data_IF_877341893750
#
_entry.id   IF_877341893750
#
_cell.length_a   1.000
_cell.length_b   1.000
_cell.length_c   1.000
_cell.angle_alpha   90.00
_cell.angle_beta   90.00
_cell.angle_gamma   90.00
#
_symmetry.space_group_name_H-M   'P 1'
#
loop_
_entity.id
_entity.type
_entity.pdbx_description
1 polymer ?
#
# COMPACT_ATOMS: atom_id res chain seq x y z
N UNK A 1 3.56 2.75 -27.23
CA UNK A 1 2.47 3.04 -28.65
C UNK A 1 1.13 2.05 -27.97
N UNK A 2 1.18 0.87 -27.42
CA UNK A 2 0.31 0.06 -27.16
C UNK A 2 -0.95 0.63 -26.73
N UNK A 3 -0.41 1.39 -25.85
CA UNK A 3 -1.79 2.51 -24.67
C UNK A 3 -2.05 3.56 -25.66
N UNK A 4 -1.16 4.10 -26.30
CA UNK A 4 -2.18 4.86 -27.31
C UNK A 4 -3.20 4.82 -28.32
N UNK A 5 -2.95 3.59 -28.53
CA UNK A 5 -3.93 2.93 -29.46
C UNK A 5 -4.95 2.53 -28.73
N UNK A 6 -4.64 2.13 -27.37
CA UNK A 6 -5.86 1.28 -26.72
C UNK A 6 -6.98 2.84 -26.55
N UNK A 7 -6.21 3.67 -25.89
CA UNK A 7 -7.15 4.81 -25.94
C UNK A 7 -7.88 5.37 -26.66
N UNK A 8 -7.31 5.12 -28.21
CA UNK A 8 -7.74 5.57 -29.25
C UNK A 8 -9.20 4.64 -29.64
N UNK A 9 -8.79 3.45 -29.35
CA UNK A 9 -9.51 2.63 -30.09
C UNK A 9 -11.01 2.30 -28.72
N UNK A 10 -11.02 3.11 -27.74
CA UNK A 10 -11.86 3.19 -26.55
C UNK A 10 -12.74 4.87 -26.68
N UNK A 11 -12.49 5.50 -27.49
CA UNK A 11 -12.94 7.06 -27.82
C UNK A 11 -12.48 8.09 -26.39
N UNK A 12 -11.67 7.44 -25.96
CA UNK A 12 -10.63 8.24 -24.70
C UNK A 12 -9.48 8.69 -25.39
N UNK A 13 -9.45 9.60 -26.66
CA UNK A 13 -7.74 9.90 -27.07
C UNK A 13 -7.99 11.30 -26.33
N UNK A 14 -8.90 11.79 -25.75
CA UNK A 14 -8.80 13.04 -25.43
C UNK A 14 -7.94 13.12 -24.12
N UNK A 15 -8.27 11.94 -23.08
CA UNK A 15 -7.10 11.94 -21.73
C UNK A 15 -5.71 11.89 -22.38
N UNK A 16 -5.17 11.85 -23.49
CA UNK A 16 -3.85 11.62 -23.71
C UNK A 16 -3.11 13.02 -23.47
N UNK A 17 -3.76 14.18 -23.49
CA UNK A 17 -3.41 15.77 -23.09
C UNK A 17 -3.14 15.32 -21.59
N UNK A 18 -3.95 14.34 -20.89
CA UNK A 18 -3.71 14.46 -19.21
C UNK A 18 -2.72 13.11 -18.75
N UNK A 19 -2.76 12.55 -19.47
CA UNK A 19 -1.86 11.17 -19.69
C UNK A 19 -0.37 11.54 -19.87
N UNK A 20 0.56 12.18 -20.13
CA UNK A 20 2.00 12.60 -20.63
C UNK A 20 2.87 11.14 -20.50
N UNK A 21 3.61 11.32 -21.74
CA UNK A 21 4.68 10.28 -21.80
C UNK A 21 5.53 10.10 -20.46
N UNK A 22 6.23 8.93 -19.88
CA UNK A 22 6.52 8.44 -18.96
C UNK A 22 6.39 9.06 -17.55
N UNK A 23 4.99 9.27 -17.58
CA UNK A 23 3.96 9.23 -16.64
C UNK A 23 3.77 8.60 -15.40
N UNK A 24 3.83 8.55 -14.36
CA UNK A 24 2.94 7.46 -12.99
C UNK A 24 1.81 7.36 -13.37
N UNK A 25 0.98 8.58 -14.33
CA UNK A 25 -0.44 8.45 -14.21
C UNK A 25 -1.25 7.50 -15.76
N UNK A 26 0.12 6.97 -16.45
CA UNK A 26 -0.05 6.27 -17.29
C UNK A 26 -0.53 4.26 -16.63
N UNK A 27 0.28 4.06 -15.28
CA UNK A 27 -0.90 3.40 -15.17
C UNK A 27 -2.05 2.86 -15.09
N UNK A 28 -2.56 3.92 -14.83
CA UNK A 28 -4.53 3.76 -14.90
C UNK A 28 -4.89 3.30 -15.73
N UNK A 29 -4.01 3.42 -17.06
CA UNK A 29 -4.57 2.93 -18.33
C UNK A 29 -4.59 1.44 -18.39
N UNK A 30 -3.78 0.75 -17.86
CA UNK A 30 -3.28 -0.52 -17.26
C UNK A 30 -4.59 -1.13 -16.34
N UNK A 31 -4.65 -0.56 -15.52
CA UNK A 31 -6.28 -0.52 -14.52
C UNK A 31 -7.38 -0.55 -15.33
N UNK A 32 -7.38 -0.02 -16.14
CA UNK A 32 -9.21 0.16 -16.61
C UNK A 32 -8.90 -0.92 -17.92
N UNK A 33 -7.52 -1.40 -18.39
CA UNK A 33 -7.42 -2.77 -19.62
C UNK A 33 -7.89 -3.63 -18.75
N UNK A 34 -7.12 -3.77 -17.50
CA UNK A 34 -7.61 -4.74 -16.61
C UNK A 34 -8.82 -5.02 -16.35
N UNK A 35 -9.89 -4.24 -15.87
CA UNK A 35 -10.91 -4.01 -15.46
C UNK A 35 -12.05 -4.06 -16.48
N UNK A 36 -11.65 -3.79 -17.94
CA UNK A 36 -12.35 -3.94 -19.66
C UNK A 36 -12.36 -5.84 -19.56
N UNK A 37 -11.14 -6.51 -19.31
CA UNK A 37 -10.91 -7.71 -19.36
C UNK A 37 -10.98 -8.47 -18.26
N UNK A 38 -12.05 -8.22 -17.75
CA UNK A 38 -13.08 -8.91 -16.50
C UNK A 38 -12.17 -9.23 -15.38
N UNK A 39 -11.19 -8.16 -14.83
CA UNK A 39 -10.08 -8.59 -13.86
C UNK A 39 -11.44 -8.80 -12.61
N UNK A 40 -11.49 -9.12 -11.62
CA UNK A 40 -11.69 -9.05 -10.36
C UNK A 40 -10.62 -8.01 -9.16
N UNK A 41 -9.50 -8.68 -9.06
CA UNK A 41 -7.98 -8.01 -8.39
C UNK A 41 -7.48 -7.43 -9.69
N UNK A 42 -7.17 -6.34 -8.87
CA UNK A 42 -5.86 -5.71 -9.75
C UNK A 42 -4.71 -5.54 -8.36
N UNK A 43 -3.54 -5.71 -8.92
CA UNK A 43 -2.46 -5.82 -8.11
C UNK A 43 -1.37 -5.40 -8.90
N UNK A 44 -0.98 -4.37 -8.38
CA UNK A 44 0.14 -3.14 -8.53
C UNK A 44 1.67 -3.31 -8.11
N UNK A 45 2.24 -3.41 -8.54
CA UNK A 45 3.64 -3.52 -8.27
C UNK A 45 4.67 -2.73 -8.96
N UNK A 46 5.91 -2.13 -8.78
CA UNK A 46 6.96 -1.47 -9.05
C UNK A 46 7.86 -2.79 -9.53
N UNK A 47 8.53 -2.19 -11.04
CA UNK A 47 10.06 -3.01 -11.57
C UNK A 47 10.93 -3.63 -10.53
N UNK A 48 11.39 -2.67 -9.41
CA UNK A 48 12.04 -2.78 -8.37
C UNK A 48 11.75 -3.97 -7.49
N UNK A 49 10.14 -4.07 -6.97
CA UNK A 49 10.18 -4.45 -6.01
C UNK A 49 10.23 -6.13 -6.43
N UNK A 50 11.01 -7.06 -5.67
CA UNK A 50 10.87 -8.21 -5.56
C UNK A 50 10.27 -9.52 -4.58
N UNK A 51 9.67 -10.28 -5.25
CA UNK A 51 8.78 -10.77 -4.18
C UNK A 51 9.95 -11.73 -3.17
N UNK A 52 9.56 -12.09 -1.61
CA UNK A 52 10.47 -12.56 -0.77
C UNK A 52 9.90 -14.27 -1.01
N UNK A 53 10.45 -15.07 0.05
CA UNK A 53 10.15 -16.44 -0.70
C UNK A 53 8.30 -16.86 0.43
N UNK A 54 7.60 -15.70 -0.26
CA UNK A 54 6.57 -16.69 -0.66
C UNK A 54 5.01 -16.14 -1.41
N UNK A 55 4.05 -17.08 -1.57
CA UNK A 55 2.65 -16.59 -2.25
C UNK A 55 2.19 -14.91 -2.53
N UNK A 56 3.21 -13.87 -3.12
CA UNK A 56 2.90 -12.83 -3.31
C UNK A 56 1.15 -12.66 -3.55
N UNK A 57 0.95 -13.52 -5.15
CA UNK A 57 0.18 -13.50 -5.65
C UNK A 57 -1.08 -14.19 -4.97
N UNK A 58 -0.81 -15.62 -4.39
CA UNK A 58 -1.82 -15.78 -3.24
C UNK A 58 -2.62 -14.91 -2.13
N UNK A 59 -1.73 -14.45 -1.17
CA UNK A 59 -1.70 -13.65 -0.50
C UNK A 59 -2.67 -12.50 -1.35
N UNK A 60 -2.54 -11.80 -2.19
CA UNK A 60 -3.22 -10.54 -2.62
C UNK A 60 -4.81 -11.51 -3.12
N UNK A 61 -4.80 -12.37 -3.33
CA UNK A 61 -5.97 -13.06 -4.49
C UNK A 61 -7.04 -13.19 -3.16
N UNK A 62 -6.93 -12.67 -2.06
CA UNK A 62 -8.09 -12.93 -0.91
C UNK A 62 -8.59 -11.35 -0.94
N UNK A 63 -8.17 -10.54 -1.74
CA UNK A 63 -9.17 -9.41 -1.65
C UNK A 63 -10.25 -9.39 -2.05
N UNK A 64 -11.44 -8.68 -1.88
CA UNK A 64 -12.73 -9.33 -2.02
C UNK A 64 -13.35 -9.95 -0.93
N UNK A 65 -12.73 -10.66 0.22
CA UNK A 65 -13.48 -11.70 0.33
C UNK A 65 -12.97 -11.19 2.40
N UNK A 66 -14.06 -11.98 2.62
CA UNK A 66 -14.25 -11.28 4.40
C UNK A 66 -12.96 -12.56 5.14
N UNK A 67 -12.00 -11.45 5.90
CA UNK A 67 -10.96 -12.50 6.49
C UNK A 67 -10.79 -11.80 8.35
N UNK A 68 -10.11 -12.43 8.52
CA UNK A 68 -9.93 -12.36 9.80
C UNK A 68 -8.86 -11.35 10.30
N UNK A 69 -9.32 -10.18 10.88
CA UNK A 69 -7.94 -9.55 10.63
C UNK A 69 -7.50 -8.44 12.43
N UNK A 70 -6.68 -8.11 12.46
CA UNK A 70 -6.40 -7.19 13.70
C UNK A 70 -6.63 -6.23 13.32
N UNK A 71 -8.04 -5.47 13.65
CA UNK A 71 -8.49 -3.98 13.16
C UNK A 71 -7.66 -2.77 14.38
N UNK A 72 -6.77 -1.97 13.74
CA UNK A 72 -6.02 -0.76 14.63
C UNK A 72 -6.38 0.39 14.63
N UNK A 73 -7.12 0.76 15.65
CA UNK A 73 -7.57 2.01 16.03
C UNK A 73 -6.96 3.29 16.72
N UNK A 74 -6.78 4.13 16.52
CA UNK A 74 -6.27 5.62 17.09
C UNK A 74 -6.86 6.89 17.47
N UNK A 75 -6.76 7.62 18.28
CA UNK A 75 -7.05 8.82 18.87
C UNK A 75 -7.59 9.47 17.78
N UNK A 76 -6.07 9.72 17.34
CA UNK A 76 -5.54 11.06 16.51
C UNK A 76 -5.85 10.68 14.66
N UNK A 77 -6.61 9.59 14.68
CA UNK A 77 -6.66 9.41 13.22
C UNK A 77 -6.28 8.36 12.38
N UNK A 78 -4.29 8.56 13.05
CA UNK A 78 -3.41 8.18 11.85
C UNK A 78 -2.75 7.04 11.96
N UNK A 79 -2.69 6.05 11.62
CA UNK A 79 -1.82 4.99 12.05
C UNK A 79 -0.69 4.59 11.13
N UNK A 80 0.63 4.69 11.79
CA UNK A 80 1.99 4.44 11.13
C UNK A 80 2.21 3.58 10.90
N UNK A 81 2.00 2.66 9.88
CA UNK A 81 1.98 1.06 9.49
C UNK A 81 3.62 0.92 9.10
N UNK A 82 4.64 1.61 9.01
CA UNK A 82 6.08 1.41 9.38
C UNK A 82 6.25 0.95 10.66
N UNK A 83 5.48 1.16 11.86
CA UNK A 83 6.23 1.09 13.32
C UNK A 83 5.53 -0.58 13.28
N UNK A 84 5.15 -1.04 12.42
CA UNK A 84 5.06 -2.88 12.36
C UNK A 84 6.60 -3.53 11.95
N UNK A 85 7.32 -2.63 11.25
CA UNK A 85 8.79 -3.33 11.02
C UNK A 85 9.90 -3.26 12.56
N UNK A 86 10.59 -4.45 12.20
CA UNK A 86 12.02 -4.15 12.75
C UNK A 86 12.93 -3.33 12.38
N UNK A 87 13.81 -2.77 12.57
CA UNK A 87 15.06 -2.12 11.68
C UNK A 87 16.41 -2.09 12.82
N UNK A 88 17.16 -2.59 11.88
CA UNK A 88 18.86 -2.68 12.49
C UNK A 88 19.34 -2.25 13.85
N UNK A 89 18.63 -0.57 13.30
CA UNK A 89 19.45 0.34 14.67
C UNK A 89 18.39 1.66 14.85
N UNK A 90 17.22 1.93 14.60
CA UNK A 90 16.64 3.03 15.10
C UNK A 90 15.33 2.08 15.61
N UNK A 91 14.73 3.01 16.46
CA UNK A 91 13.53 2.96 17.34
C UNK A 91 12.17 3.27 15.74
N UNK A 92 11.55 2.03 15.57
CA UNK A 92 10.65 1.46 14.52
C UNK A 92 9.36 2.95 15.35
N UNK A 93 9.32 3.62 16.26
CA UNK A 93 8.14 4.80 17.10
C UNK A 93 8.84 5.75 15.88
N UNK A 94 10.08 6.17 15.17
CA UNK A 94 10.86 7.31 15.00
C UNK A 94 10.27 6.86 13.26
N UNK A 95 10.40 5.84 12.82
CA UNK A 95 10.56 5.65 11.30
C UNK A 95 8.71 5.93 10.81
N UNK A 96 8.63 6.89 9.89
CA UNK A 96 7.15 6.94 9.28
C UNK A 96 6.91 6.49 7.90
N UNK A 97 6.21 5.77 7.62
CA UNK A 97 5.48 5.66 6.21
C UNK A 97 5.84 6.99 5.48
N UNK A 98 6.16 6.51 4.32
CA UNK A 98 5.94 7.92 3.10
C UNK A 98 4.36 8.68 3.12
N UNK A 99 4.26 9.61 3.48
CA UNK A 99 2.90 9.96 3.10
C UNK A 99 2.15 10.26 4.69
N UNK A 100 2.60 9.97 5.67
CA UNK A 100 2.85 9.92 6.92
C UNK A 100 2.46 11.34 6.82
N UNK A 101 1.72 12.24 7.65
CA UNK A 101 1.51 13.63 7.78
C UNK A 101 2.41 14.44 8.78
N UNK A 102 3.40 15.45 8.30
CA UNK A 102 4.11 15.90 9.23
C UNK A 102 3.76 16.89 10.84
N UNK A 103 2.64 17.14 10.40
CA UNK A 103 2.32 17.65 11.69
C UNK A 103 1.73 16.52 12.64
N UNK A 104 2.09 15.39 12.07
CA UNK A 104 1.25 14.67 13.10
C UNK A 104 2.36 13.85 14.13
N UNK A 105 3.55 13.72 13.51
CA UNK A 105 4.95 13.09 13.95
C UNK A 105 5.16 13.59 15.11
N UNK A 106 4.94 14.82 15.96
CA UNK A 106 4.98 14.97 17.53
C UNK A 106 4.03 14.53 18.09
N UNK A 107 2.82 14.09 17.82
CA UNK A 107 1.87 13.87 18.53
C UNK A 107 2.08 12.46 19.16
N UNK A 108 1.53 12.09 20.10
CA UNK A 108 1.72 10.43 20.62
C UNK A 108 1.15 9.90 20.26
N UNK A 109 1.72 8.42 19.68
CA UNK A 109 1.18 8.11 18.61
C UNK A 109 0.61 6.37 19.70
N UNK A 110 -0.57 6.66 19.92
CA UNK A 110 -1.29 5.54 20.77
C UNK A 110 -2.28 4.17 19.55
N UNK A 111 -1.87 3.29 19.59
CA UNK A 111 -2.58 2.30 18.79
C UNK A 111 -3.73 1.01 19.77
N UNK A 112 -4.88 1.12 19.64
CA UNK A 112 -5.42 -0.14 20.48
C UNK A 112 -5.72 -1.17 19.33
N UNK A 113 -5.62 -2.33 19.16
CA UNK A 113 -5.64 -3.29 18.44
C UNK A 113 -6.98 -4.64 18.68
N UNK A 114 -7.88 -4.95 17.85
CA UNK A 114 -8.81 -6.26 18.11
C UNK A 114 -9.13 -6.85 17.25
N UNK A 115 -9.42 -7.97 17.36
CA UNK A 115 -9.60 -8.94 16.58
C UNK A 115 -10.59 -9.16 15.80
N UNK A 116 -11.35 -9.18 14.38
CA UNK A 116 -12.57 -8.54 13.95
C UNK A 116 -12.53 -9.57 12.15
N UNK A 117 -13.39 -9.70 11.74
CA UNK A 117 -13.60 -9.83 10.74
C UNK A 117 -14.25 -9.08 9.68
N UNK A 118 -13.74 -8.68 8.63
CA UNK A 118 -13.40 -7.73 7.56
C UNK A 118 -13.79 -8.23 6.24
N UNK A 119 -14.36 -7.46 5.26
CA UNK A 119 -14.58 -7.61 3.95
C UNK A 119 -13.10 -6.60 3.33
N UNK A 120 -11.95 -7.23 3.00
CA UNK A 120 -10.74 -6.29 2.56
C UNK A 120 -10.62 -6.18 1.22
N UNK A 121 -10.92 -4.91 0.88
CA UNK A 121 -11.11 -4.01 -0.48
C UNK A 121 -9.69 -3.89 -1.10
N UNK A 122 -8.80 -3.67 -0.40
CA UNK A 122 -7.62 -2.52 -0.37
C UNK A 122 -6.36 -3.56 0.21
N UNK A 123 -5.75 -4.01 0.00
CA UNK A 123 -4.70 -5.05 0.43
C UNK A 123 -3.05 -4.33 -0.04
N UNK A 124 -2.08 -3.74 1.01
CA UNK A 124 -0.93 -3.08 0.88
C UNK A 124 -0.39 -3.59 1.27
N UNK A 125 0.84 -4.18 0.90
CA UNK A 125 1.91 -4.91 1.32
C UNK A 125 3.18 -3.77 1.95
N UNK A 126 4.28 -4.51 2.89
CA UNK A 126 5.07 -3.81 3.41
C UNK A 126 6.42 -4.00 2.68
N UNK A 127 7.26 -3.05 2.60
CA UNK A 127 9.05 -3.55 2.35
C UNK A 127 9.57 -3.46 3.24
N UNK A 128 10.71 -4.48 3.36
CA UNK A 128 11.72 -5.02 3.96
C UNK A 128 12.93 -4.52 3.09
N UNK A 129 14.36 -4.29 4.28
CA UNK A 129 15.41 -4.02 3.44
C UNK A 129 15.17 -2.42 3.35
N UNK A 130 14.52 -1.97 1.98
CA UNK A 130 14.70 -0.24 2.11
C UNK A 130 13.14 0.13 2.20
N UNK A 131 13.08 0.67 3.38
CA UNK A 131 11.14 0.38 3.66
C UNK A 131 10.70 1.90 2.84
N UNK A 132 9.89 2.11 2.90
CA UNK A 132 8.71 3.07 2.22
C UNK A 132 8.43 4.54 2.82
N UNK A 133 9.65 4.57 3.40
CA UNK A 133 9.95 5.97 4.27
C UNK A 133 9.94 7.23 3.07
N UNK A 134 10.05 8.55 3.99
CA UNK A 134 9.63 9.62 3.72
C UNK A 134 11.29 10.26 3.14
N UNK A 135 11.67 10.81 2.38
CA UNK A 135 13.15 11.49 1.81
C UNK A 135 13.88 11.61 2.87
N UNK A 136 13.59 12.82 3.69
CA UNK A 136 13.78 13.17 5.23
C UNK A 136 14.57 12.43 5.81
N UNK A 137 13.64 11.21 6.38
CA UNK A 137 13.97 10.03 6.97
C UNK A 137 15.01 9.10 6.42
N UNK A 138 14.94 9.15 4.97
CA UNK A 138 16.35 7.88 4.48
C UNK A 138 17.35 8.33 4.25
N UNK A 139 17.63 9.86 4.00
CA UNK A 139 18.98 10.39 4.18
C UNK A 139 19.58 10.76 5.21
N UNK A 140 18.46 10.73 6.55
CA UNK A 140 19.70 11.16 7.56
C UNK A 140 19.48 10.08 8.21
N UNK A 141 18.38 8.85 8.06
CA UNK A 141 18.77 7.56 9.14
C UNK A 141 18.89 6.76 8.42
N UNK A 142 18.49 6.60 6.84
CA UNK A 142 18.38 4.97 6.56
C UNK A 142 18.01 3.90 6.76
N UNK A 143 17.29 3.97 7.19
CA UNK A 143 16.57 3.20 8.26
C UNK A 143 16.06 1.32 7.35
N UNK A 144 17.14 0.30 8.28
CA UNK A 144 16.91 -0.97 7.26
C UNK A 144 15.99 -1.87 7.83
N UNK A 145 14.67 -2.15 7.10
CA UNK A 145 13.92 -3.07 7.72
C UNK A 145 14.40 -4.79 7.59
N UNK A 146 14.37 -5.32 9.03
CA UNK A 146 15.10 -6.57 8.61
C UNK A 146 13.77 -7.27 9.11
N UNK A 147 12.72 -6.99 9.26
CA UNK A 147 11.08 -8.09 9.49
C UNK A 147 10.30 -7.51 9.84
N UNK A 148 8.82 -7.84 10.05
CA UNK A 148 7.77 -7.92 11.16
C UNK A 148 8.09 -7.99 12.53
N UNK A 149 7.78 -6.74 13.31
CA UNK A 149 7.90 -7.31 14.42
C UNK A 149 6.88 -8.62 15.02
N UNK A 150 7.14 -8.97 16.00
CA UNK A 150 6.74 -10.37 16.56
C UNK A 150 5.17 -10.46 16.73
N UNK A 151 4.44 -9.34 17.34
CA UNK A 151 3.17 -8.87 17.28
C UNK A 151 2.19 -8.48 15.99
N UNK A 152 2.93 -8.60 14.60
CA UNK A 152 2.40 -8.71 13.62
C UNK A 152 2.99 -9.53 12.92
N UNK A 153 3.52 -10.73 12.76
CA UNK A 153 3.58 -12.20 12.48
C UNK A 153 2.70 -12.31 12.12
N UNK A 154 2.47 -13.12 10.66
CA UNK A 154 1.32 -13.51 9.97
C UNK A 154 -0.34 -12.53 10.60
N UNK A 155 -0.26 -11.66 10.86
CA UNK A 155 -1.56 -10.97 10.73
C UNK A 155 -1.49 -10.25 9.62
N UNK A 156 -3.12 -9.97 9.08
CA UNK A 156 -3.50 -8.76 8.40
C UNK A 156 -4.08 -7.78 9.38
N UNK A 157 -3.52 -6.66 9.25
CA UNK A 157 -3.86 -5.13 10.16
C UNK A 157 -4.83 -4.78 9.16
N UNK A 158 -5.80 -4.37 9.70
CA UNK A 158 -6.98 -3.30 8.60
C UNK A 158 -6.69 -2.26 9.79
N UNK A 159 -7.38 -1.09 8.90
CA UNK A 159 -7.88 0.17 9.52
C UNK A 159 -9.43 0.14 10.43
N UNK A 160 -9.48 0.40 11.31
CA UNK A 160 -10.72 0.82 11.69
C UNK A 160 -11.26 2.13 11.46
N UNK A 161 -12.53 2.01 12.38
CA UNK A 161 -13.45 3.39 11.28
C UNK A 161 -13.05 4.77 11.53
N UNK A 162 -12.91 5.71 10.71
CA UNK A 162 -11.59 7.33 11.02
C UNK A 162 -10.35 7.01 11.26
N UNK A 163 -9.56 5.63 10.95
CA UNK A 163 -7.81 5.45 10.76
C UNK A 163 -7.31 5.53 9.33
N UNK A 164 -6.45 6.27 9.47
CA UNK A 164 -5.92 6.49 8.53
C UNK A 164 -4.45 6.15 8.27
N UNK A 165 -4.17 5.22 7.06
CA UNK A 165 -2.73 5.47 6.72
C UNK A 165 -2.03 5.14 5.34
N UNK A 166 -1.16 5.76 5.20
CA UNK A 166 -0.74 6.18 3.85
C UNK A 166 -0.66 4.74 2.98
N UNK A 167 -0.92 4.61 2.08
CA UNK A 167 -1.40 3.59 0.71
C UNK A 167 -0.49 4.28 -0.42
N UNK A 168 0.17 3.71 -1.41
CA UNK A 168 0.64 3.34 -2.43
C UNK A 168 0.55 2.43 -3.50
N UNK A 169 0.74 2.72 -4.63
CA UNK A 169 0.40 1.29 -5.80
C UNK A 169 1.50 0.59 -6.35
N UNK A 170 2.57 0.55 -5.27
CA UNK A 170 3.81 0.39 -5.68
C UNK A 170 3.70 -1.11 -5.03
N UNK A 171 3.18 -1.52 -4.16
CA UNK A 171 2.75 -2.92 -3.67
C UNK A 171 1.27 -3.14 -2.84
N UNK A 172 0.35 -2.87 -4.23
CA UNK A 172 -0.97 -2.80 -3.59
C UNK A 172 -2.00 -3.80 -4.27
N UNK A 173 -2.98 -4.64 -3.97
CA UNK A 173 -4.01 -5.00 -4.39
C UNK A 173 -5.14 -4.17 -4.34
N UNK A 174 -6.04 -4.16 -5.25
CA UNK A 174 -7.40 -3.87 -4.78
C UNK A 174 -8.87 -4.57 -5.37
N UNK A 175 -9.76 -4.82 -5.08
CA UNK A 175 -10.83 -5.00 -5.97
C UNK A 175 -11.43 -3.92 -6.75
N UNK A 176 -12.16 -4.33 -7.92
CA UNK A 176 -11.88 -3.56 -8.96
C UNK A 176 -13.92 -2.97 -8.86
N UNK A 177 -14.58 -3.60 -8.15
CA UNK A 177 -15.56 -2.75 -7.40
C UNK A 177 -14.95 -1.46 -6.60
N UNK A 178 -14.23 -0.90 -6.60
CA UNK A 178 -13.65 0.20 -6.48
C UNK A 178 -13.26 1.36 -7.47
N UNK A 179 -13.59 0.93 -7.87
CA UNK A 179 -13.12 1.58 -9.82
C UNK A 179 -13.97 2.21 -10.36
#
# INVERSE_FOLDING_TARGET
>A
EDQIDWLDSHNLSDLKEYLPHNSIQRRNIGYLQACENGADIIISLDDDNLARDHDIVGDFATVGEEQEVLEVNTPNNWYNSASMLEYENENSREIYHRGFPYSRRNEEQEYSFERASRNVMIRAGLWFDVPDVDVITHLERGPRATGLRSEFKNELVALGKNTYSPVNTQNTAFHTDLM
#
